data_IF_351294410856
#
_entry.id   IF_351294410856
#
_cell.length_a   1.000
_cell.length_b   1.000
_cell.length_c   1.000
_cell.angle_alpha   90.00
_cell.angle_beta   90.00
_cell.angle_gamma   90.00
#
_symmetry.space_group_name_H-M   'P 1'
#
loop_
_entity.id
_entity.type
_entity.pdbx_description
1 polymer ?
#
# COMPACT_ATOMS: atom_id res chain seq x y z
N UNK A 1 16.02 7.54 20.43
CA UNK A 1 14.81 8.50 19.57
C UNK A 1 14.62 8.50 18.25
N UNK A 2 15.10 8.43 17.25
CA UNK A 2 15.38 7.99 16.07
C UNK A 2 14.44 6.95 15.79
N UNK A 3 15.14 5.85 16.30
CA UNK A 3 14.40 4.54 16.49
C UNK A 3 12.75 4.20 16.07
N UNK A 4 11.98 5.45 17.67
CA UNK A 4 10.78 4.70 17.85
C UNK A 4 10.04 6.35 17.11
N UNK A 5 10.58 6.92 16.25
CA UNK A 5 10.13 8.42 15.28
C UNK A 5 10.08 7.22 14.23
N UNK A 6 11.39 6.57 13.79
CA UNK A 6 10.99 5.69 12.04
C UNK A 6 9.79 4.78 12.49
N UNK A 7 10.05 4.08 13.41
CA UNK A 7 8.86 3.24 14.03
C UNK A 7 7.61 3.55 13.73
N UNK A 8 7.20 4.94 13.95
CA UNK A 8 6.08 5.51 14.28
C UNK A 8 5.91 5.76 12.77
N UNK A 9 6.71 6.23 12.46
CA UNK A 9 6.08 6.82 10.45
C UNK A 9 6.34 5.53 10.03
N UNK A 10 6.94 4.82 9.72
CA UNK A 10 6.91 3.61 9.23
C UNK A 10 5.81 2.69 9.59
N UNK A 11 4.85 2.75 10.49
CA UNK A 11 3.77 1.81 11.15
C UNK A 11 2.41 3.06 10.07
N UNK A 12 2.31 4.09 10.26
CA UNK A 12 1.82 5.38 9.82
C UNK A 12 1.31 4.91 8.12
N UNK A 13 3.08 4.79 7.22
CA UNK A 13 2.77 4.61 5.90
C UNK A 13 1.84 3.36 5.66
N UNK A 14 2.30 2.63 6.07
CA UNK A 14 1.65 0.90 6.11
C UNK A 14 0.67 1.14 6.37
N UNK A 15 -0.30 1.87 7.26
CA UNK A 15 -1.83 1.79 7.78
C UNK A 15 -2.44 2.43 5.99
N UNK A 16 -1.69 3.45 6.08
CA UNK A 16 -1.77 4.57 4.64
C UNK A 16 -2.10 3.67 3.51
N UNK A 17 -1.22 3.15 3.07
CA UNK A 17 -1.02 2.16 2.32
C UNK A 17 -2.35 0.99 2.04
N UNK A 18 -2.37 0.39 3.46
CA UNK A 18 -3.54 -0.37 3.42
C UNK A 18 -4.92 -0.14 3.69
N UNK A 19 -5.11 1.33 4.14
CA UNK A 19 -6.23 1.91 3.79
C UNK A 19 -6.68 2.26 2.32
N UNK A 20 -5.65 2.94 1.98
CA UNK A 20 -5.64 3.06 -0.11
C UNK A 20 -5.79 1.97 -0.93
N UNK A 21 -5.50 0.68 -0.22
CA UNK A 21 -5.98 -0.99 -0.77
C UNK A 21 -7.40 -1.14 -0.49
N UNK A 22 -7.81 -0.88 0.47
CA UNK A 22 -9.10 -1.39 0.76
C UNK A 22 -10.41 -0.05 0.34
N UNK A 23 -9.75 0.93 -0.10
CA UNK A 23 -10.86 1.84 -0.77
C UNK A 23 -10.65 1.32 -2.37
N UNK A 24 -9.76 1.24 -2.98
CA UNK A 24 -9.81 0.42 -4.24
C UNK A 24 -10.06 -0.67 -4.30
N UNK A 25 -10.13 -1.40 -3.66
CA UNK A 25 -11.15 -2.66 -3.49
C UNK A 25 -12.25 -2.85 -3.44
N UNK A 26 -12.58 -1.72 -2.90
CA UNK A 26 -14.27 -1.30 -2.74
C UNK A 26 -14.41 -0.61 -4.23
N UNK A 27 -13.38 -0.05 -4.77
CA UNK A 27 -14.27 0.74 -5.83
C UNK A 27 -14.05 -0.42 -6.96
N UNK A 28 -13.08 -1.13 -6.72
CA UNK A 28 -13.09 -2.16 -7.82
C UNK A 28 -13.96 -3.20 -7.99
N UNK A 29 -14.86 -3.46 -6.51
CA UNK A 29 -15.79 -4.69 -6.81
C UNK A 29 -17.00 -3.37 -7.32
N UNK A 30 -16.71 -2.27 -6.94
CA UNK A 30 -18.23 -1.24 -7.72
C UNK A 30 -18.36 -1.19 -9.20
N UNK A 31 -17.01 -1.03 -9.60
CA UNK A 31 -16.54 -0.94 -11.43
C UNK A 31 -17.19 -2.33 -11.98
N UNK A 32 -16.96 -3.23 -11.07
CA UNK A 32 -16.88 -4.99 -11.80
C UNK A 32 -18.18 -4.81 -11.97
N UNK A 33 -19.03 -4.44 -11.19
CA UNK A 33 -20.94 -4.60 -11.32
C UNK A 33 -21.73 -3.94 -12.13
N UNK A 34 -20.36 -2.62 -12.97
CA UNK A 34 -20.93 -1.69 -13.54
C UNK A 34 -20.44 -1.82 -15.10
N UNK A 35 -19.88 -2.81 -15.62
CA UNK A 35 -18.86 -3.16 -16.40
C UNK A 35 -18.47 -1.84 -16.68
N UNK A 36 -17.37 -0.77 -16.14
CA UNK A 36 -16.88 0.21 -15.94
C UNK A 36 -15.39 -0.22 -16.25
N UNK A 37 -14.59 -1.11 -17.56
CA UNK A 37 -13.19 -1.11 -17.44
C UNK A 37 -12.40 -0.60 -16.65
N UNK A 38 -12.16 1.21 -17.12
CA UNK A 38 -11.43 1.66 -17.18
C UNK A 38 -11.63 2.48 -15.76
N UNK A 39 -12.44 2.71 -14.92
CA UNK A 39 -12.42 2.27 -13.39
C UNK A 39 -11.64 1.77 -12.47
N UNK A 40 -12.39 0.29 -12.87
CA UNK A 40 -11.94 -1.13 -12.95
C UNK A 40 -10.22 -0.92 -12.74
N UNK A 41 -9.45 -0.74 -14.08
CA UNK A 41 -7.99 -1.08 -14.39
C UNK A 41 -7.01 0.04 -13.46
N UNK A 42 -8.27 1.20 -13.01
CA UNK A 42 -7.45 2.37 -11.99
C UNK A 42 -7.63 1.54 -10.91
N UNK A 43 -8.78 1.39 -10.43
CA UNK A 43 -8.75 0.83 -9.12
C UNK A 43 -7.35 -0.28 -9.36
N UNK A 44 -7.47 -1.50 -9.54
CA UNK A 44 -6.48 -2.65 -9.14
C UNK A 44 -4.89 -1.80 -9.71
N UNK A 45 -4.97 -1.12 -10.56
CA UNK A 45 -3.67 -0.85 -10.38
C UNK A 45 -3.44 0.26 -9.33
N UNK A 46 -3.94 1.06 -8.61
CA UNK A 46 -3.76 1.70 -7.53
C UNK A 46 -3.73 0.66 -6.44
N UNK A 47 -4.19 -0.57 -6.21
CA UNK A 47 -3.79 -1.81 -5.22
C UNK A 47 -2.35 -2.28 -5.75
N UNK A 48 -2.14 -2.83 -6.73
CA UNK A 48 -0.66 -3.21 -7.28
C UNK A 48 0.55 -2.41 -7.31
N UNK A 49 0.03 -1.11 -7.38
CA UNK A 49 1.40 -0.13 -7.00
C UNK A 49 1.40 -0.26 -5.17
N UNK A 50 0.26 -0.19 -4.42
CA UNK A 50 0.28 -0.12 -2.82
C UNK A 50 1.35 -1.00 -2.95
N UNK A 51 0.76 -2.53 -2.74
CA UNK A 51 1.06 -3.73 -2.32
C UNK A 51 3.02 -3.82 -2.76
N UNK A 52 3.40 -3.09 -4.12
CA UNK A 52 4.76 -2.99 -4.26
C UNK A 52 5.54 -1.67 -3.67
N UNK A 53 4.83 -0.86 -2.97
CA UNK A 53 5.37 -0.18 -2.19
C UNK A 53 5.82 0.17 -0.93
N UNK A 54 4.90 -0.73 0.28
CA UNK A 54 4.98 -1.80 1.17
C UNK A 54 6.04 -3.04 1.39
N UNK A 55 5.95 -3.41 -0.28
CA UNK A 55 7.03 -4.65 -0.24
C UNK A 55 8.23 -4.18 -0.31
N UNK A 56 8.41 -2.98 -0.96
CA UNK A 56 9.93 -2.20 -1.14
C UNK A 56 10.53 -1.69 0.04
N UNK A 57 9.46 -1.50 0.86
CA UNK A 57 9.64 -0.24 1.88
C UNK A 57 9.81 -1.49 3.26
N UNK A 58 9.44 -2.70 3.34
CA UNK A 58 9.67 -3.60 3.99
C UNK A 58 11.07 -4.68 3.77
N UNK A 59 11.43 -4.55 2.85
CA UNK A 59 12.68 -4.94 2.36
C UNK A 59 13.52 -3.82 2.86
N UNK A 60 13.40 -2.58 2.49
CA UNK A 60 14.46 -1.67 3.49
C UNK A 60 14.51 -1.74 4.30
N UNK A 61 13.54 -1.37 5.18
CA UNK A 61 13.67 -1.88 6.80
C UNK A 61 14.27 -3.45 7.39
N UNK A 62 13.24 -4.47 6.12
CA UNK A 62 14.73 -5.33 7.03
C UNK A 62 16.00 -5.40 6.63
N UNK A 63 16.18 -4.91 5.64
CA UNK A 63 17.71 -4.29 5.35
C UNK A 63 18.53 -3.65 6.67
N UNK A 64 18.13 -2.55 6.71
CA UNK A 64 18.64 -1.53 7.53
C UNK A 64 18.69 -2.33 9.37
N UNK A 65 17.83 -2.92 9.16
CA UNK A 65 17.27 -3.70 10.98
C UNK A 65 18.11 -5.33 11.10
N UNK A 66 18.89 -6.05 10.01
CA UNK A 66 19.86 -7.03 9.92
C UNK A 66 21.20 -6.95 9.65
N UNK A 67 21.87 -5.56 8.71
CA UNK A 67 22.75 -5.95 7.95
C UNK A 67 23.29 -4.35 8.16
N UNK A 68 22.80 -3.13 8.75
CA UNK A 68 23.30 -2.01 9.07
C UNK A 68 23.30 -1.54 10.33
#
# INVERSE_FOLDING_TARGET
MLNLIMLVVFSAVTLFFVYYIAINAGYAKRSANLDDTHSLIRAVGGIILSVVVIAALWIEAGFVHFFA
#
